data_IF_574561054661
#
_entry.id   IF_574561054661
#
_cell.length_a   1.000
_cell.length_b   1.000
_cell.length_c   1.000
_cell.angle_alpha   90.00
_cell.angle_beta   90.00
_cell.angle_gamma   90.00
#
_symmetry.space_group_name_H-M   'P 1'
#
loop_
_entity.id
_entity.type
_entity.pdbx_description
1 polymer ?
2 non-polymer ?
3 non-polymer ?
4 non-polymer ?
5 non-polymer ?
6 water ?
#
# COMPACT_ATOMS: atom_id res chain seq x y z
N UNK A 2 -27.66 2.20 -22.68
CA UNK A 2 -26.51 2.53 -23.59
C UNK A 2 -25.62 3.58 -22.94
N UNK A 3 -24.94 3.19 -21.85
CA UNK A 3 -24.08 4.09 -21.07
C UNK A 3 -23.10 3.30 -20.17
N UNK A 4 -22.57 3.97 -19.14
CA UNK A 4 -21.60 3.36 -18.22
C UNK A 4 -22.25 2.33 -17.28
N UNK A 5 -21.43 1.44 -16.73
CA UNK A 5 -21.88 0.50 -15.70
C UNK A 5 -20.66 0.10 -14.88
N UNK A 6 -20.88 -0.08 -13.57
CA UNK A 6 -19.84 -0.59 -12.65
C UNK A 6 -20.33 -1.88 -12.03
N UNK A 7 -19.53 -2.95 -12.13
CA UNK A 7 -19.84 -4.15 -11.39
C UNK A 7 -18.64 -4.56 -10.56
N UNK A 8 -18.85 -4.57 -9.26
CA UNK A 8 -17.82 -4.97 -8.29
C UNK A 8 -18.03 -6.42 -7.91
N UNK A 9 -16.96 -7.21 -7.98
CA UNK A 9 -17.02 -8.59 -7.55
C UNK A 9 -16.26 -8.80 -6.25
N UNK A 10 -16.92 -9.41 -5.28
CA UNK A 10 -16.27 -9.84 -4.01
C UNK A 10 -17.02 -10.91 -3.24
N UNK A 11 -16.40 -11.42 -2.18
CA UNK A 11 -17.12 -12.22 -1.20
C UNK A 11 -18.16 -11.36 -0.42
N UNK A 12 -18.94 -12.03 0.43
CA UNK A 12 -19.91 -11.38 1.33
C UNK A 12 -19.18 -10.91 2.58
N UNK A 13 -18.24 -9.99 2.34
CA UNK A 13 -17.38 -9.45 3.36
C UNK A 13 -17.07 -8.00 3.01
N UNK A 14 -16.63 -7.24 4.00
CA UNK A 14 -16.14 -5.91 3.73
C UNK A 14 -14.70 -6.01 3.22
N UNK A 15 -13.82 -6.47 4.09
CA UNK A 15 -12.44 -6.83 3.71
C UNK A 15 -11.82 -5.83 2.74
N UNK A 16 -11.27 -6.32 1.63
CA UNK A 16 -10.58 -5.45 0.67
C UNK A 16 -11.52 -4.64 -0.25
N UNK A 17 -12.76 -5.08 -0.38
CA UNK A 17 -13.75 -4.42 -1.26
C UNK A 17 -14.32 -3.13 -0.69
N UNK A 18 -14.43 -3.06 0.64
CA UNK A 18 -15.23 -1.98 1.23
C UNK A 18 -14.80 -0.55 0.83
N UNK A 19 -13.48 -0.26 0.79
CA UNK A 19 -13.11 1.12 0.38
C UNK A 19 -13.66 1.51 -1.00
N UNK A 20 -13.76 0.52 -1.89
CA UNK A 20 -14.26 0.77 -3.23
C UNK A 20 -15.77 1.09 -3.15
N UNK A 21 -16.49 0.29 -2.38
CA UNK A 21 -17.93 0.54 -2.19
C UNK A 21 -18.17 1.88 -1.57
N UNK A 22 -17.38 2.23 -0.53
CA UNK A 22 -17.56 3.57 0.08
C UNK A 22 -17.26 4.72 -0.89
N UNK A 23 -16.19 4.55 -1.68
CA UNK A 23 -15.81 5.55 -2.67
C UNK A 23 -16.95 5.80 -3.68
N UNK A 24 -17.51 4.72 -4.23
CA UNK A 24 -18.55 4.84 -5.25
C UNK A 24 -19.80 5.48 -4.61
N UNK A 25 -20.08 5.06 -3.37
CA UNK A 25 -21.21 5.60 -2.62
C UNK A 25 -21.05 7.12 -2.39
N UNK A 26 -19.89 7.51 -1.88
CA UNK A 26 -19.66 8.95 -1.60
C UNK A 26 -19.60 9.82 -2.87
N UNK A 27 -19.14 9.25 -3.99
CA UNK A 27 -19.15 9.91 -5.30
C UNK A 27 -20.54 9.97 -5.96
N UNK A 28 -21.52 9.32 -5.36
CA UNK A 28 -22.89 9.32 -5.87
C UNK A 28 -23.07 8.50 -7.14
N UNK A 29 -22.22 7.47 -7.27
CA UNK A 29 -22.21 6.62 -8.45
C UNK A 29 -22.92 5.29 -8.14
N UNK A 30 -24.00 5.01 -8.87
CA UNK A 30 -24.69 3.74 -8.73
C UNK A 30 -23.81 2.62 -9.27
N UNK A 31 -23.85 1.46 -8.60
CA UNK A 31 -23.07 0.31 -9.06
C UNK A 31 -23.69 -1.03 -8.66
N UNK A 32 -23.33 -2.06 -9.42
CA UNK A 32 -23.74 -3.40 -9.11
C UNK A 32 -22.75 -4.00 -8.12
N UNK A 33 -23.22 -4.23 -6.90
CA UNK A 33 -22.40 -4.76 -5.82
C UNK A 33 -22.60 -6.27 -5.75
N UNK A 34 -21.85 -7.00 -6.56
CA UNK A 34 -21.98 -8.46 -6.58
C UNK A 34 -21.14 -9.11 -5.49
N UNK A 35 -21.85 -9.66 -4.50
CA UNK A 35 -21.30 -10.39 -3.35
C UNK A 35 -21.72 -11.85 -3.37
N UNK A 36 -20.78 -12.72 -3.70
CA UNK A 36 -21.08 -14.14 -3.84
C UNK A 36 -20.73 -14.95 -2.61
N UNK A 37 -21.33 -16.12 -2.49
CA UNK A 37 -21.09 -17.00 -1.33
C UNK A 37 -19.78 -17.76 -1.49
N UNK A 38 -19.29 -18.27 -0.37
CA UNK A 38 -18.16 -19.18 -0.34
C UNK A 38 -18.39 -20.41 -1.23
N UNK A 39 -19.62 -20.91 -1.22
CA UNK A 39 -19.99 -22.08 -2.04
C UNK A 39 -19.97 -21.77 -3.54
N UNK A 40 -20.31 -20.53 -3.90
CA UNK A 40 -20.33 -20.14 -5.32
C UNK A 40 -18.91 -19.90 -5.86
N UNK A 41 -18.00 -19.50 -4.97
CA UNK A 41 -16.65 -19.07 -5.39
C UNK A 41 -15.88 -20.08 -6.26
N UNK A 42 -15.88 -21.39 -5.89
CA UNK A 42 -15.03 -22.31 -6.66
C UNK A 42 -15.34 -22.32 -8.16
N UNK A 43 -16.57 -21.97 -8.55
CA UNK A 43 -16.90 -21.96 -9.99
C UNK A 43 -16.82 -20.57 -10.66
N UNK A 44 -16.64 -19.53 -9.84
CA UNK A 44 -16.38 -18.17 -10.30
C UNK A 44 -14.87 -17.96 -10.49
N UNK A 45 -14.08 -18.42 -9.52
CA UNK A 45 -12.62 -18.30 -9.52
C UNK A 45 -11.91 -18.57 -10.87
N UNK A 46 -12.23 -19.71 -11.54
CA UNK A 46 -11.47 -20.04 -12.77
C UNK A 46 -11.77 -19.12 -13.95
N UNK A 47 -12.77 -18.25 -13.80
CA UNK A 47 -13.16 -17.33 -14.84
C UNK A 47 -12.59 -15.92 -14.67
N UNK A 48 -12.04 -15.61 -13.51
CA UNK A 48 -11.53 -14.24 -13.28
C UNK A 48 -10.01 -14.15 -13.43
N UNK A 49 -9.52 -13.03 -13.98
CA UNK A 49 -8.08 -12.83 -14.17
C UNK A 49 -7.36 -12.80 -12.85
N UNK A 50 -6.37 -13.67 -12.73
CA UNK A 50 -5.61 -13.79 -11.50
C UNK A 50 -6.29 -14.66 -10.44
N UNK A 51 -7.57 -15.00 -10.63
CA UNK A 51 -8.27 -15.88 -9.70
C UNK A 51 -8.50 -15.30 -8.30
N UNK A 52 -8.49 -13.97 -8.20
CA UNK A 52 -8.71 -13.32 -6.92
C UNK A 52 -9.70 -12.14 -7.06
N UNK A 53 -10.28 -11.76 -5.93
CA UNK A 53 -11.16 -10.59 -5.87
C UNK A 53 -10.60 -9.60 -4.80
N UNK A 54 -11.01 -8.31 -4.84
CA UNK A 54 -11.99 -7.65 -5.70
C UNK A 54 -11.59 -7.54 -7.13
N UNK A 55 -12.61 -7.49 -7.97
CA UNK A 55 -12.46 -7.14 -9.38
C UNK A 55 -13.55 -6.13 -9.66
N UNK A 56 -13.21 -5.06 -10.37
CA UNK A 56 -14.18 -4.03 -10.81
C UNK A 56 -14.28 -4.04 -12.33
N UNK A 57 -15.49 -4.34 -12.84
CA UNK A 57 -15.74 -4.29 -14.28
C UNK A 57 -16.38 -2.96 -14.60
N UNK A 58 -15.70 -2.18 -15.42
CA UNK A 58 -16.20 -0.89 -15.86
C UNK A 58 -16.57 -0.95 -17.34
N UNK A 59 -17.85 -0.74 -17.61
CA UNK A 59 -18.30 -0.58 -18.99
C UNK A 59 -18.30 0.91 -19.30
N UNK A 60 -17.43 1.27 -20.25
CA UNK A 60 -17.10 2.66 -20.47
C UNK A 60 -18.21 3.42 -21.17
N UNK A 61 -18.03 4.75 -21.31
CA UNK A 61 -18.89 5.55 -22.18
C UNK A 61 -18.85 4.97 -23.61
N UNK A 62 -17.74 4.33 -23.96
CA UNK A 62 -17.56 3.72 -25.29
C UNK A 62 -18.16 2.31 -25.43
N UNK A 63 -18.89 1.86 -24.42
CA UNK A 63 -19.54 0.55 -24.44
C UNK A 63 -18.61 -0.63 -24.21
N UNK A 64 -17.31 -0.36 -24.10
CA UNK A 64 -16.29 -1.39 -23.94
C UNK A 64 -16.03 -1.73 -22.47
N UNK A 65 -15.69 -2.99 -22.21
CA UNK A 65 -15.44 -3.51 -20.86
C UNK A 65 -13.96 -3.47 -20.51
N UNK A 66 -13.65 -2.94 -19.32
CA UNK A 66 -12.28 -3.03 -18.79
C UNK A 66 -12.41 -3.60 -17.37
N UNK A 67 -11.61 -4.60 -17.05
CA UNK A 67 -11.71 -5.35 -15.79
C UNK A 67 -10.48 -4.96 -15.00
N UNK A 68 -10.69 -4.41 -13.81
CA UNK A 68 -9.59 -3.93 -13.00
C UNK A 68 -9.41 -4.80 -11.75
N UNK A 69 -8.14 -5.10 -11.44
CA UNK A 69 -7.72 -5.82 -10.27
C UNK A 69 -7.02 -4.91 -9.26
N UNK A 70 -6.85 -5.49 -8.08
CA UNK A 70 -6.12 -4.93 -6.94
C UNK A 70 -6.88 -3.78 -6.27
N UNK A 71 -7.41 -4.08 -5.10
CA UNK A 71 -8.46 -3.23 -4.43
C UNK A 71 -8.05 -1.74 -4.38
N UNK A 72 -6.85 -1.46 -3.85
CA UNK A 72 -6.44 -0.03 -3.66
C UNK A 72 -5.78 0.62 -4.91
N UNK A 73 -5.50 -0.19 -5.90
CA UNK A 73 -5.23 0.31 -7.24
C UNK A 73 -6.55 0.80 -7.86
N UNK A 74 -7.56 -0.06 -7.82
CA UNK A 74 -8.92 0.29 -8.29
C UNK A 74 -9.36 1.56 -7.58
N UNK A 75 -9.24 1.55 -6.25
CA UNK A 75 -9.71 2.70 -5.44
C UNK A 75 -9.01 4.02 -5.82
N UNK A 76 -7.70 3.98 -6.03
CA UNK A 76 -6.95 5.21 -6.33
C UNK A 76 -7.34 5.75 -7.73
N UNK A 77 -7.50 4.85 -8.70
CA UNK A 77 -7.91 5.23 -10.05
C UNK A 77 -9.27 5.95 -9.98
N UNK A 78 -10.22 5.31 -9.31
CA UNK A 78 -11.56 5.89 -9.13
C UNK A 78 -11.47 7.21 -8.42
N UNK A 79 -10.65 7.25 -7.35
CA UNK A 79 -10.58 8.46 -6.55
C UNK A 79 -10.01 9.62 -7.38
N UNK A 80 -8.99 9.34 -8.22
CA UNK A 80 -8.47 10.35 -9.11
C UNK A 80 -9.59 10.85 -10.04
N UNK A 81 -10.35 9.89 -10.60
CA UNK A 81 -11.44 10.24 -11.53
C UNK A 81 -12.50 11.09 -10.82
N UNK A 82 -12.75 10.79 -9.55
CA UNK A 82 -13.80 11.50 -8.79
C UNK A 82 -13.29 12.71 -8.01
N UNK A 83 -12.04 13.14 -8.25
CA UNK A 83 -11.43 14.29 -7.53
C UNK A 83 -11.43 14.04 -6.01
N UNK A 84 -11.13 12.81 -5.61
CA UNK A 84 -11.10 12.46 -4.20
C UNK A 84 -9.72 11.92 -3.80
N UNK A 85 -8.71 12.32 -4.56
CA UNK A 85 -7.33 11.85 -4.33
C UNK A 85 -6.41 13.04 -4.04
N UNK A 86 -7.01 14.15 -3.59
CA UNK A 86 -6.25 15.36 -3.25
C UNK A 86 -6.13 16.33 -4.42
N UNK A 87 -6.10 17.62 -4.09
CA UNK A 87 -6.10 18.69 -5.11
C UNK A 87 -4.71 19.34 -5.26
N UNK A 88 -3.81 19.02 -4.33
CA UNK A 88 -2.42 19.49 -4.38
C UNK A 88 -1.51 18.28 -4.11
N UNK A 89 -0.23 18.42 -4.43
CA UNK A 89 0.74 17.37 -4.14
C UNK A 89 0.81 17.10 -2.65
N UNK A 90 0.66 18.14 -1.85
CA UNK A 90 0.68 17.98 -0.39
C UNK A 90 -0.54 17.15 0.06
N UNK A 91 -1.71 17.42 -0.53
CA UNK A 91 -2.90 16.65 -0.16
C UNK A 91 -2.75 15.19 -0.56
N UNK A 92 -2.20 14.98 -1.75
CA UNK A 92 -1.90 13.63 -2.26
C UNK A 92 -0.99 12.93 -1.28
N UNK A 93 0.10 13.59 -0.89
CA UNK A 93 0.97 13.02 0.13
C UNK A 93 0.24 12.62 1.43
N UNK A 94 -0.59 13.54 1.95
CA UNK A 94 -1.28 13.31 3.21
C UNK A 94 -2.19 12.06 3.11
N UNK A 95 -2.83 11.92 1.94
CA UNK A 95 -3.68 10.77 1.67
C UNK A 95 -2.83 9.50 1.64
N UNK A 96 -1.71 9.55 0.93
CA UNK A 96 -0.85 8.36 0.82
C UNK A 96 -0.26 8.00 2.17
N UNK A 97 0.07 9.03 2.97
CA UNK A 97 0.56 8.76 4.32
C UNK A 97 -0.43 7.95 5.16
N UNK A 98 -1.70 8.39 5.21
CA UNK A 98 -2.70 7.67 5.99
C UNK A 98 -2.99 6.29 5.45
N UNK A 99 -3.00 6.15 4.14
CA UNK A 99 -3.27 4.84 3.55
C UNK A 99 -2.14 3.86 3.93
N UNK A 100 -0.87 4.30 3.84
CA UNK A 100 0.26 3.41 4.21
C UNK A 100 0.13 2.96 5.67
N UNK A 101 -0.15 3.91 6.56
CA UNK A 101 -0.29 3.60 7.98
C UNK A 101 -1.47 2.63 8.20
N UNK A 102 -2.60 2.91 7.54
CA UNK A 102 -3.75 2.06 7.67
C UNK A 102 -3.56 0.67 7.01
N UNK A 103 -2.74 0.58 5.95
CA UNK A 103 -2.49 -0.77 5.39
C UNK A 103 -1.81 -1.64 6.45
N UNK A 104 -0.90 -1.06 7.22
CA UNK A 104 -0.26 -1.82 8.32
C UNK A 104 -1.28 -2.25 9.38
N UNK A 105 -2.17 -1.33 9.77
CA UNK A 105 -3.19 -1.58 10.78
C UNK A 105 -4.12 -2.69 10.28
N UNK A 106 -4.53 -2.56 9.01
CA UNK A 106 -5.41 -3.53 8.38
C UNK A 106 -4.79 -4.90 8.48
N UNK A 107 -3.51 -5.01 8.13
CA UNK A 107 -2.89 -6.32 8.18
C UNK A 107 -2.85 -6.91 9.58
N UNK A 108 -2.55 -6.06 10.56
CA UNK A 108 -2.51 -6.49 11.97
C UNK A 108 -3.86 -7.08 12.42
N UNK A 109 -4.93 -6.37 12.07
CA UNK A 109 -6.25 -6.78 12.55
C UNK A 109 -6.83 -7.96 11.75
N UNK A 110 -6.51 -8.03 10.44
CA UNK A 110 -6.91 -9.19 9.64
C UNK A 110 -6.25 -10.47 10.17
N UNK A 111 -4.97 -10.36 10.55
CA UNK A 111 -4.24 -11.48 11.13
C UNK A 111 -4.96 -11.99 12.38
N UNK A 112 -5.42 -11.06 13.22
CA UNK A 112 -6.17 -11.40 14.42
C UNK A 112 -7.47 -12.11 14.04
N UNK A 113 -8.26 -11.51 13.14
CA UNK A 113 -9.49 -12.13 12.65
C UNK A 113 -9.27 -13.59 12.20
N UNK A 114 -8.15 -13.84 11.52
CA UNK A 114 -7.86 -15.18 10.99
C UNK A 114 -7.27 -16.14 12.03
N UNK A 115 -7.00 -15.64 13.24
CA UNK A 115 -6.44 -16.47 14.30
C UNK A 115 -7.56 -17.30 14.97
N UNK A 116 -7.31 -18.61 15.23
CA UNK A 116 -8.38 -19.42 15.87
C UNK A 116 -8.77 -18.88 17.25
N UNK A 117 -9.98 -19.19 17.70
CA UNK A 117 -10.51 -18.67 18.98
C UNK A 117 -9.56 -18.83 20.15
N UNK A 118 -8.87 -19.97 20.18
CA UNK A 118 -7.95 -20.30 21.26
C UNK A 118 -6.79 -19.35 21.41
N UNK A 119 -6.21 -18.96 20.28
CA UNK A 119 -4.96 -18.17 20.27
C UNK A 119 -5.18 -16.68 20.01
N UNK A 120 -6.44 -16.30 19.83
CA UNK A 120 -6.83 -14.94 19.51
C UNK A 120 -6.44 -13.96 20.63
N UNK A 121 -6.81 -14.29 21.87
CA UNK A 121 -6.62 -13.35 22.98
C UNK A 121 -5.16 -12.90 23.12
N UNK A 122 -4.22 -13.83 22.99
CA UNK A 122 -2.80 -13.52 23.06
C UNK A 122 -2.32 -12.60 21.93
N UNK A 123 -2.88 -12.76 20.73
CA UNK A 123 -2.57 -11.85 19.62
C UNK A 123 -3.15 -10.48 19.87
N UNK A 124 -4.32 -10.44 20.49
CA UNK A 124 -4.97 -9.18 20.88
C UNK A 124 -4.16 -8.41 21.92
N UNK A 125 -3.70 -9.11 22.95
CA UNK A 125 -2.87 -8.48 23.98
C UNK A 125 -1.59 -7.93 23.36
N UNK A 126 -0.96 -8.73 22.49
CA UNK A 126 0.22 -8.29 21.76
C UNK A 126 -0.06 -6.99 20.99
N UNK A 127 -1.19 -6.97 20.29
CA UNK A 127 -1.57 -5.81 19.50
C UNK A 127 -1.76 -4.60 20.40
N UNK A 128 -2.44 -4.78 21.51
CA UNK A 128 -2.79 -3.65 22.38
C UNK A 128 -1.56 -3.04 23.04
N UNK A 129 -0.53 -3.87 23.27
CA UNK A 129 0.67 -3.42 23.99
C UNK A 129 1.80 -2.91 23.08
N UNK A 130 1.81 -3.31 21.82
CA UNK A 130 3.00 -3.10 20.99
C UNK A 130 2.69 -2.37 19.68
N UNK A 131 2.39 -3.12 18.62
CA UNK A 131 2.16 -2.51 17.31
C UNK A 131 0.91 -1.64 17.19
N UNK A 132 -0.14 -2.01 17.92
CA UNK A 132 -1.39 -1.22 17.93
C UNK A 132 -1.14 0.24 18.31
N UNK A 133 -0.63 0.49 19.54
CA UNK A 133 -0.42 1.93 19.83
C UNK A 133 0.59 2.63 18.95
N UNK A 134 1.59 1.91 18.45
CA UNK A 134 2.56 2.56 17.58
C UNK A 134 1.88 3.05 16.31
N UNK A 135 1.08 2.16 15.70
CA UNK A 135 0.38 2.50 14.45
C UNK A 135 -0.67 3.56 14.68
N UNK A 136 -1.43 3.37 15.76
CA UNK A 136 -2.55 4.25 16.09
C UNK A 136 -2.09 5.65 16.50
N UNK A 137 -0.96 5.74 17.20
CA UNK A 137 -0.29 7.04 17.42
C UNK A 137 0.03 7.78 16.11
N UNK A 138 0.63 7.06 15.16
CA UNK A 138 0.94 7.63 13.84
C UNK A 138 -0.31 8.12 13.17
N UNK A 139 -1.34 7.28 13.18
CA UNK A 139 -2.57 7.63 12.49
C UNK A 139 -3.20 8.86 13.17
N UNK A 140 -3.21 8.86 14.50
CA UNK A 140 -3.75 10.00 15.24
C UNK A 140 -2.98 11.27 14.91
N UNK A 141 -1.65 11.18 14.95
CA UNK A 141 -0.81 12.37 14.67
C UNK A 141 -1.01 12.85 13.25
N UNK A 142 -1.08 11.91 12.28
CA UNK A 142 -1.38 12.31 10.92
C UNK A 142 -2.74 13.06 10.80
N UNK A 143 -3.79 12.51 11.37
CA UNK A 143 -5.12 13.17 11.31
C UNK A 143 -5.15 14.49 12.09
N UNK A 144 -4.49 14.53 13.24
CA UNK A 144 -4.38 15.78 13.98
C UNK A 144 -3.67 16.88 13.19
N UNK A 145 -2.64 16.52 12.41
CA UNK A 145 -1.88 17.51 11.63
C UNK A 145 -2.76 18.19 10.60
N UNK A 146 -3.81 17.50 10.14
CA UNK A 146 -4.66 18.04 9.10
C UNK A 146 -5.99 18.56 9.67
N UNK A 147 -6.10 18.66 10.99
CA UNK A 147 -7.25 19.33 11.60
C UNK A 147 -8.31 18.47 12.26
N UNK A 148 -8.12 17.14 12.23
CA UNK A 148 -8.95 16.21 12.97
C UNK A 148 -10.24 15.72 12.30
N UNK A 149 -10.67 16.41 11.24
CA UNK A 149 -11.95 16.10 10.59
C UNK A 149 -11.75 15.40 9.26
N UNK A 150 -10.69 15.79 8.56
CA UNK A 150 -10.37 15.19 7.27
C UNK A 150 -8.88 15.02 7.17
N UNK A 151 -8.49 13.94 6.48
CA UNK A 151 -7.09 13.61 6.23
C UNK A 151 -6.40 14.68 5.37
N UNK A 152 -7.15 15.21 4.39
CA UNK A 152 -6.59 16.18 3.42
C UNK A 152 -7.69 17.06 2.90
N UNK A 153 -7.39 18.35 2.77
CA UNK A 153 -8.41 19.34 2.37
C UNK A 153 -9.56 19.39 3.37
N UNK A 154 -10.69 19.95 2.97
CA UNK A 154 -11.80 19.99 3.91
C UNK A 154 -12.97 19.15 3.45
N UNK A 155 -12.69 18.24 2.52
CA UNK A 155 -13.72 17.40 1.93
C UNK A 155 -13.33 15.94 2.01
N UNK A 156 -14.31 15.07 1.86
CA UNK A 156 -14.09 13.62 1.83
C UNK A 156 -13.13 13.19 0.69
N UNK A 157 -12.14 12.35 1.05
CA UNK A 157 -11.18 11.77 0.09
C UNK A 157 -11.06 10.26 0.35
N UNK A 158 -10.36 9.56 -0.55
CA UNK A 158 -10.11 8.15 -0.32
C UNK A 158 -9.35 7.94 1.01
N UNK A 159 -8.50 8.92 1.37
CA UNK A 159 -7.81 8.83 2.66
C UNK A 159 -8.78 8.73 3.82
N UNK A 160 -9.80 9.61 3.85
CA UNK A 160 -10.83 9.50 4.89
C UNK A 160 -11.52 8.14 4.88
N UNK A 161 -11.89 7.68 3.68
CA UNK A 161 -12.67 6.48 3.60
C UNK A 161 -11.88 5.23 4.02
N UNK A 162 -10.61 5.15 3.60
CA UNK A 162 -9.78 4.01 3.98
C UNK A 162 -9.46 4.06 5.51
N UNK A 163 -9.27 5.26 6.05
CA UNK A 163 -9.15 5.40 7.50
C UNK A 163 -10.39 4.88 8.22
N UNK A 164 -11.56 5.28 7.69
CA UNK A 164 -12.81 4.84 8.26
C UNK A 164 -12.97 3.30 8.29
N UNK A 165 -12.80 2.64 7.14
CA UNK A 165 -12.95 1.19 7.07
C UNK A 165 -11.93 0.49 8.02
N UNK A 166 -10.72 1.03 8.07
CA UNK A 166 -9.67 0.42 8.87
C UNK A 166 -10.03 0.54 10.37
N UNK A 167 -10.52 1.71 10.78
CA UNK A 167 -10.91 1.94 12.17
C UNK A 167 -12.11 1.03 12.54
N UNK A 168 -13.02 0.80 11.59
CA UNK A 168 -14.12 -0.11 11.81
C UNK A 168 -13.54 -1.46 12.21
N UNK A 169 -12.54 -1.93 11.46
CA UNK A 169 -11.89 -3.20 11.78
C UNK A 169 -11.22 -3.21 13.14
N UNK A 170 -10.50 -2.14 13.49
CA UNK A 170 -9.94 -2.04 14.84
C UNK A 170 -11.03 -2.15 15.92
N UNK A 171 -12.12 -1.40 15.73
CA UNK A 171 -13.21 -1.34 16.72
C UNK A 171 -13.86 -2.69 16.93
N UNK A 172 -13.96 -3.48 15.85
CA UNK A 172 -14.58 -4.80 15.92
C UNK A 172 -13.67 -5.88 16.46
N UNK A 173 -12.37 -5.74 16.18
CA UNK A 173 -11.37 -6.76 16.47
C UNK A 173 -10.83 -6.59 17.87
N UNK A 174 -10.74 -5.35 18.33
CA UNK A 174 -10.14 -5.01 19.63
C UNK A 174 -11.13 -4.08 20.35
N UNK A 175 -12.28 -4.64 20.78
CA UNK A 175 -13.37 -3.76 21.21
C UNK A 175 -12.97 -2.89 22.41
N UNK A 176 -13.36 -1.63 22.38
CA UNK A 176 -13.11 -0.69 23.49
C UNK A 176 -11.78 0.03 23.43
N UNK A 177 -10.80 -0.61 22.79
CA UNK A 177 -9.42 -0.10 22.73
C UNK A 177 -9.30 1.27 22.10
N UNK A 178 -9.85 1.45 20.90
CA UNK A 178 -9.79 2.74 20.23
C UNK A 178 -10.50 3.78 21.08
N UNK A 179 -11.61 3.36 21.63
CA UNK A 179 -12.48 4.20 22.40
C UNK A 179 -11.76 4.69 23.68
N UNK A 180 -11.03 3.82 24.36
CA UNK A 180 -10.29 4.21 25.57
C UNK A 180 -8.98 4.98 25.27
N UNK A 181 -8.16 4.43 24.34
CA UNK A 181 -6.79 4.97 24.13
C UNK A 181 -6.60 6.07 23.05
N UNK A 182 -7.51 6.11 22.07
CA UNK A 182 -7.38 6.97 20.84
C UNK A 182 -8.72 7.67 20.54
N UNK A 183 -9.13 8.52 21.48
CA UNK A 183 -10.51 9.02 21.41
C UNK A 183 -10.74 9.92 20.19
N UNK A 184 -9.72 10.60 19.70
CA UNK A 184 -9.94 11.45 18.54
C UNK A 184 -10.19 10.59 17.31
N UNK A 185 -9.60 9.39 17.25
CA UNK A 185 -9.84 8.50 16.08
C UNK A 185 -11.24 7.91 16.17
N UNK A 186 -11.62 7.56 17.39
CA UNK A 186 -12.99 7.11 17.65
C UNK A 186 -13.96 8.20 17.20
N UNK A 187 -13.64 9.46 17.53
CA UNK A 187 -14.52 10.58 17.14
C UNK A 187 -14.58 10.76 15.62
N UNK A 188 -13.44 10.56 14.95
CA UNK A 188 -13.42 10.65 13.48
C UNK A 188 -14.39 9.62 12.91
N UNK A 189 -14.30 8.40 13.42
CA UNK A 189 -15.16 7.32 12.97
C UNK A 189 -16.64 7.68 13.22
N UNK A 190 -16.93 8.23 14.41
CA UNK A 190 -18.32 8.64 14.74
C UNK A 190 -18.84 9.71 13.78
N UNK A 191 -18.00 10.68 13.42
CA UNK A 191 -18.44 11.89 12.74
C UNK A 191 -18.37 11.85 11.22
N UNK A 192 -17.58 10.93 10.66
CA UNK A 192 -17.32 11.00 9.22
C UNK A 192 -18.60 10.92 8.38
N UNK A 193 -19.55 10.06 8.78
CA UNK A 193 -20.79 10.05 7.98
C UNK A 193 -21.61 11.36 8.02
N UNK A 194 -21.32 12.29 8.93
CA UNK A 194 -21.96 13.62 8.84
C UNK A 194 -21.44 14.43 7.63
N UNK A 195 -20.32 13.98 7.05
CA UNK A 195 -19.67 14.64 5.90
C UNK A 195 -19.95 13.92 4.57
N UNK A 196 -20.64 12.79 4.68
CA UNK A 196 -21.13 12.05 3.53
C UNK A 196 -22.39 11.34 4.03
N UNK A 197 -23.54 11.94 3.78
CA UNK A 197 -24.80 11.43 4.32
C UNK A 197 -25.26 10.22 3.52
N UNK A 198 -24.83 10.18 2.26
CA UNK A 198 -25.01 8.99 1.42
C UNK A 198 -24.36 7.79 2.10
N UNK A 199 -23.18 8.03 2.69
CA UNK A 199 -22.51 7.04 3.51
C UNK A 199 -23.38 6.65 4.73
N UNK A 200 -23.99 7.63 5.39
CA UNK A 200 -24.76 7.36 6.58
C UNK A 200 -25.88 6.37 6.23
N UNK A 201 -26.58 6.63 5.14
CA UNK A 201 -27.67 5.79 4.64
C UNK A 201 -27.17 4.37 4.31
N UNK A 202 -26.05 4.31 3.58
CA UNK A 202 -25.48 3.03 3.14
C UNK A 202 -25.05 2.17 4.34
N UNK A 203 -24.41 2.80 5.31
CA UNK A 203 -23.98 2.10 6.48
C UNK A 203 -25.14 1.47 7.27
N UNK A 204 -26.27 2.19 7.37
CA UNK A 204 -27.43 1.71 8.10
C UNK A 204 -28.09 0.50 7.45
N UNK A 205 -28.04 0.42 6.13
CA UNK A 205 -28.74 -0.66 5.41
C UNK A 205 -27.84 -1.84 5.01
N UNK A 206 -26.53 -1.65 5.16
CA UNK A 206 -25.51 -2.67 4.90
C UNK A 206 -25.69 -3.99 5.65
N UNK A 207 -25.56 -5.11 4.94
CA UNK A 207 -25.53 -6.41 5.60
C UNK A 207 -24.39 -6.49 6.60
N UNK A 208 -24.65 -7.11 7.74
CA UNK A 208 -23.62 -7.38 8.74
C UNK A 208 -22.71 -8.53 8.29
N UNK A 209 -21.40 -8.37 8.51
CA UNK A 209 -20.41 -9.35 8.04
C UNK A 209 -19.36 -9.46 9.13
N UNK A 210 -18.69 -10.63 9.23
CA UNK A 210 -17.65 -10.80 10.27
C UNK A 210 -16.36 -9.97 10.06
N UNK A 211 -16.07 -9.59 8.81
CA UNK A 211 -14.91 -8.75 8.46
C UNK A 211 -15.15 -8.08 7.10
N UNK B 2 20.22 26.62 -0.99
CA UNK B 2 21.30 27.15 -0.11
C UNK B 2 21.35 26.40 1.22
N UNK B 3 20.26 26.44 1.98
CA UNK B 3 20.11 25.57 3.14
C UNK B 3 19.40 24.27 2.74
N UNK B 4 19.14 24.16 1.44
CA UNK B 4 18.44 23.05 0.80
C UNK B 4 19.17 21.72 0.98
N UNK B 5 18.42 20.69 1.36
CA UNK B 5 18.99 19.41 1.81
C UNK B 5 17.90 18.34 1.87
N UNK B 6 18.28 17.10 1.55
CA UNK B 6 17.43 15.94 1.75
C UNK B 6 18.24 15.01 2.62
N UNK B 7 17.61 14.53 3.71
CA UNK B 7 18.19 13.48 4.60
C UNK B 7 17.19 12.36 4.81
N UNK B 8 17.59 11.14 4.46
CA UNK B 8 16.74 9.99 4.62
C UNK B 8 17.30 9.22 5.81
N UNK B 9 16.41 8.87 6.74
CA UNK B 9 16.77 8.10 7.93
C UNK B 9 16.26 6.66 7.81
N UNK B 10 17.11 5.67 8.12
CA UNK B 10 16.67 4.30 8.17
C UNK B 10 17.78 3.43 8.77
N UNK B 11 17.46 2.17 9.02
CA UNK B 11 18.48 1.17 9.40
C UNK B 11 19.39 0.83 8.22
N UNK B 12 20.46 0.09 8.52
CA UNK B 12 21.39 -0.36 7.50
C UNK B 12 20.86 -1.62 6.83
N UNK B 13 19.70 -1.44 6.18
CA UNK B 13 18.99 -2.50 5.49
C UNK B 13 18.37 -1.88 4.27
N UNK B 14 18.01 -2.71 3.30
CA UNK B 14 17.16 -2.29 2.22
C UNK B 14 15.71 -2.03 2.70
N UNK B 15 15.02 -3.11 3.08
CA UNK B 15 13.71 -3.02 3.71
C UNK B 15 12.81 -2.01 3.04
N UNK B 16 12.18 -1.17 3.86
CA UNK B 16 11.26 -0.19 3.33
C UNK B 16 11.91 1.06 2.70
N UNK B 17 13.21 1.32 2.94
CA UNK B 17 13.86 2.54 2.43
C UNK B 17 14.32 2.43 0.97
N UNK B 18 14.66 1.21 0.52
CA UNK B 18 15.31 0.99 -0.78
C UNK B 18 14.59 1.67 -1.96
N UNK B 19 13.24 1.52 -2.03
CA UNK B 19 12.60 2.16 -3.19
C UNK B 19 12.83 3.67 -3.27
N UNK B 20 12.90 4.33 -2.12
CA UNK B 20 13.21 5.76 -2.06
C UNK B 20 14.64 6.04 -2.53
N UNK B 21 15.60 5.29 -2.00
CA UNK B 21 16.99 5.40 -2.44
C UNK B 21 17.15 5.22 -3.96
N UNK B 22 16.46 4.21 -4.48
CA UNK B 22 16.53 3.93 -5.91
C UNK B 22 15.91 5.04 -6.74
N UNK B 23 14.79 5.58 -6.27
CA UNK B 23 14.10 6.63 -6.97
C UNK B 23 15.02 7.86 -7.06
N UNK B 24 15.56 8.27 -5.90
CA UNK B 24 16.50 9.37 -5.84
C UNK B 24 17.73 9.18 -6.73
N UNK B 25 18.23 7.94 -6.73
CA UNK B 25 19.37 7.57 -7.56
C UNK B 25 19.03 7.76 -9.03
N UNK B 26 17.95 7.12 -9.49
CA UNK B 26 17.50 7.28 -10.88
C UNK B 26 17.31 8.74 -11.31
N UNK B 27 16.78 9.57 -10.41
CA UNK B 27 16.49 10.95 -10.73
C UNK B 27 17.74 11.86 -10.64
N UNK B 28 18.84 11.29 -10.13
CA UNK B 28 20.09 12.06 -9.93
C UNK B 28 20.04 13.11 -8.83
N UNK B 29 19.10 12.96 -7.89
CA UNK B 29 18.98 13.90 -6.78
C UNK B 29 19.93 13.49 -5.66
N UNK B 30 20.77 14.44 -5.25
CA UNK B 30 21.75 14.18 -4.22
C UNK B 30 21.11 14.29 -2.84
N UNK B 31 21.38 13.30 -2.01
CA UNK B 31 20.77 13.25 -0.69
C UNK B 31 21.72 12.60 0.33
N UNK B 32 21.52 12.98 1.57
CA UNK B 32 22.20 12.31 2.68
C UNK B 32 21.42 11.06 3.07
N UNK B 33 22.06 9.91 2.86
CA UNK B 33 21.50 8.61 3.14
C UNK B 33 21.98 8.14 4.51
N UNK B 34 21.28 8.56 5.54
CA UNK B 34 21.69 8.19 6.91
C UNK B 34 21.22 6.77 7.28
N UNK B 35 22.18 5.85 7.33
CA UNK B 35 21.86 4.45 7.64
C UNK B 35 22.46 4.15 9.00
N UNK B 36 21.66 4.30 10.03
CA UNK B 36 22.21 4.16 11.38
C UNK B 36 22.30 2.69 11.79
N UNK B 37 23.19 2.40 12.75
CA UNK B 37 23.30 1.04 13.29
C UNK B 37 22.20 0.73 14.32
N UNK B 38 21.88 -0.54 14.44
CA UNK B 38 20.82 -0.97 15.33
C UNK B 38 21.06 -0.51 16.78
N UNK B 39 22.34 -0.35 17.18
CA UNK B 39 22.61 0.13 18.54
C UNK B 39 22.29 1.61 18.79
N UNK B 40 22.09 2.38 17.73
CA UNK B 40 21.75 3.81 17.87
C UNK B 40 20.24 4.01 17.98
N UNK B 41 19.50 3.02 17.48
CA UNK B 41 18.05 3.20 17.35
C UNK B 41 17.33 3.63 18.64
N UNK B 42 17.56 2.92 19.77
CA UNK B 42 16.86 3.34 21.00
C UNK B 42 17.08 4.83 21.35
N UNK B 43 18.26 5.34 21.01
CA UNK B 43 18.57 6.74 21.22
C UNK B 43 17.84 7.65 20.22
N UNK B 44 17.81 7.22 18.96
CA UNK B 44 17.19 8.02 17.89
C UNK B 44 15.65 8.02 17.96
N UNK B 45 15.09 6.85 18.18
CA UNK B 45 13.62 6.67 18.13
C UNK B 45 12.78 7.79 18.78
N UNK B 46 13.06 8.13 20.07
CA UNK B 46 12.21 9.09 20.74
C UNK B 46 12.29 10.48 20.11
N UNK B 47 13.34 10.74 19.33
CA UNK B 47 13.52 12.06 18.68
C UNK B 47 12.83 12.23 17.32
N UNK B 48 12.33 11.13 16.76
CA UNK B 48 11.73 11.20 15.43
C UNK B 48 10.18 11.20 15.49
N UNK B 49 9.51 12.03 14.66
CA UNK B 49 8.04 12.02 14.72
C UNK B 49 7.51 10.65 14.33
N UNK B 50 6.69 10.08 15.20
CA UNK B 50 6.08 8.80 14.94
C UNK B 50 6.93 7.65 15.43
N UNK B 51 8.18 7.93 15.78
CA UNK B 51 9.06 6.90 16.32
C UNK B 51 9.36 5.73 15.40
N UNK B 52 9.24 5.95 14.09
CA UNK B 52 9.54 4.90 13.10
C UNK B 52 10.23 5.48 11.85
N UNK B 53 10.92 4.61 11.10
CA UNK B 53 11.56 4.95 9.84
C UNK B 53 11.04 4.06 8.69
N UNK B 54 11.26 4.49 7.43
CA UNK B 54 11.98 5.69 6.98
C UNK B 54 11.33 7.01 7.33
N UNK B 55 12.19 8.02 7.42
CA UNK B 55 11.80 9.41 7.53
C UNK B 55 12.60 10.20 6.51
N UNK B 56 11.93 11.06 5.76
CA UNK B 56 12.66 11.93 4.83
C UNK B 56 12.52 13.36 5.28
N UNK B 57 13.63 13.93 5.75
CA UNK B 57 13.73 15.35 6.10
C UNK B 57 14.14 16.22 4.90
N UNK B 58 13.25 17.16 4.56
CA UNK B 58 13.44 18.03 3.43
C UNK B 58 13.53 19.47 3.93
N UNK B 59 14.69 20.07 3.70
CA UNK B 59 14.95 21.46 4.09
C UNK B 59 15.00 22.34 2.85
N UNK B 60 14.24 23.43 2.89
CA UNK B 60 14.20 24.39 1.78
C UNK B 60 15.31 25.41 1.87
N UNK B 61 15.49 26.22 0.81
CA UNK B 61 16.55 27.23 0.72
C UNK B 61 16.61 28.16 1.94
N UNK B 62 15.44 28.55 2.43
CA UNK B 62 15.31 29.43 3.60
C UNK B 62 15.55 28.67 4.91
N UNK B 63 15.58 27.34 4.83
CA UNK B 63 15.87 26.52 6.01
C UNK B 63 14.66 25.97 6.75
N UNK B 64 13.48 26.03 6.13
CA UNK B 64 12.27 25.44 6.72
C UNK B 64 12.35 23.90 6.58
N UNK B 65 12.14 23.20 7.67
CA UNK B 65 12.22 21.73 7.66
C UNK B 65 10.83 21.12 7.54
N UNK B 66 10.65 20.21 6.60
CA UNK B 66 9.44 19.36 6.53
C UNK B 66 9.89 17.90 6.65
N UNK B 67 9.20 17.14 7.52
CA UNK B 67 9.56 15.75 7.89
C UNK B 67 8.49 14.77 7.38
N UNK B 68 8.85 14.01 6.35
CA UNK B 68 7.89 13.13 5.68
C UNK B 68 8.00 11.69 6.19
N UNK B 69 6.87 11.13 6.61
CA UNK B 69 6.81 9.74 7.07
C UNK B 69 6.20 8.84 5.98
N UNK B 70 6.34 7.53 6.18
CA UNK B 70 5.63 6.48 5.41
C UNK B 70 6.30 6.21 4.04
N UNK B 71 7.07 5.12 3.94
CA UNK B 71 8.01 4.95 2.84
C UNK B 71 7.37 5.10 1.46
N UNK B 72 6.24 4.42 1.25
CA UNK B 72 5.66 4.41 -0.10
C UNK B 72 4.79 5.65 -0.38
N UNK B 73 4.52 6.42 0.69
CA UNK B 73 3.94 7.76 0.51
C UNK B 73 5.04 8.73 0.12
N UNK B 74 6.18 8.68 0.80
CA UNK B 74 7.35 9.45 0.36
C UNK B 74 7.68 9.15 -1.12
N UNK B 75 7.81 7.86 -1.41
CA UNK B 75 8.15 7.42 -2.76
C UNK B 75 7.15 7.93 -3.82
N UNK B 76 5.85 7.85 -3.53
CA UNK B 76 4.85 8.32 -4.51
C UNK B 76 4.93 9.83 -4.72
N UNK B 77 5.15 10.61 -3.64
CA UNK B 77 5.27 12.06 -3.78
C UNK B 77 6.51 12.40 -4.64
N UNK B 78 7.65 11.81 -4.30
CA UNK B 78 8.87 12.02 -5.08
C UNK B 78 8.67 11.60 -6.57
N UNK B 79 8.08 10.41 -6.75
CA UNK B 79 7.86 9.84 -8.07
C UNK B 79 6.97 10.79 -8.89
N UNK B 80 5.93 11.34 -8.28
CA UNK B 80 5.08 12.31 -8.98
C UNK B 80 5.92 13.50 -9.44
N UNK B 81 6.72 14.01 -8.52
CA UNK B 81 7.62 15.13 -8.79
C UNK B 81 8.62 14.83 -9.92
N UNK B 82 9.08 13.58 -9.98
CA UNK B 82 10.06 13.12 -10.96
C UNK B 82 9.44 12.55 -12.26
N UNK B 83 8.14 12.73 -12.44
CA UNK B 83 7.42 12.13 -13.57
C UNK B 83 7.79 10.65 -13.71
N UNK B 84 7.68 9.93 -12.58
CA UNK B 84 7.86 8.50 -12.58
C UNK B 84 6.66 7.76 -11.97
N UNK B 85 5.50 8.44 -11.97
CA UNK B 85 4.25 7.85 -11.44
C UNK B 85 3.24 7.61 -12.57
N UNK B 86 3.74 7.47 -13.80
CA UNK B 86 2.88 7.29 -14.98
C UNK B 86 2.56 8.57 -15.73
N UNK B 87 2.40 8.45 -17.05
CA UNK B 87 2.11 9.62 -17.93
C UNK B 87 0.62 9.69 -18.31
N UNK B 88 -0.11 8.61 -18.07
CA UNK B 88 -1.56 8.56 -18.26
C UNK B 88 -2.24 7.98 -17.02
N UNK B 89 -3.56 8.15 -16.90
CA UNK B 89 -4.34 7.49 -15.83
C UNK B 89 -4.17 5.95 -15.90
N UNK B 90 -4.18 5.41 -17.12
CA UNK B 90 -3.95 3.98 -17.31
C UNK B 90 -2.59 3.59 -16.75
N UNK B 91 -1.54 4.38 -17.04
CA UNK B 91 -0.20 4.05 -16.50
C UNK B 91 -0.20 4.16 -14.98
N UNK B 92 -0.85 5.21 -14.46
CA UNK B 92 -1.04 5.32 -12.99
C UNK B 92 -1.65 4.03 -12.40
N UNK B 93 -2.75 3.55 -13.00
CA UNK B 93 -3.35 2.29 -12.59
C UNK B 93 -2.39 1.08 -12.65
N UNK B 94 -1.68 0.92 -13.77
CA UNK B 94 -0.72 -0.18 -13.94
C UNK B 94 0.30 -0.19 -12.78
N UNK B 95 0.78 1.01 -12.47
CA UNK B 95 1.77 1.17 -11.40
C UNK B 95 1.17 0.81 -10.04
N UNK B 96 -0.04 1.28 -9.75
CA UNK B 96 -0.68 1.00 -8.46
C UNK B 96 -1.03 -0.49 -8.36
N UNK B 97 -1.44 -1.11 -9.46
CA UNK B 97 -1.68 -2.55 -9.44
C UNK B 97 -0.41 -3.31 -9.05
N UNK B 98 0.71 -3.00 -9.72
CA UNK B 98 1.98 -3.68 -9.42
C UNK B 98 2.39 -3.42 -7.97
N UNK B 99 2.26 -2.17 -7.53
CA UNK B 99 2.57 -1.91 -6.10
C UNK B 99 1.74 -2.72 -5.08
N UNK B 100 0.42 -2.83 -5.26
CA UNK B 100 -0.45 -3.57 -4.35
C UNK B 100 -0.06 -5.04 -4.31
N UNK B 101 0.18 -5.59 -5.51
CA UNK B 101 0.59 -6.98 -5.66
C UNK B 101 1.94 -7.18 -4.97
N UNK B 102 2.86 -6.24 -5.18
CA UNK B 102 4.19 -6.38 -4.58
C UNK B 102 4.19 -6.11 -3.08
N UNK B 103 3.29 -5.26 -2.60
CA UNK B 103 3.18 -5.08 -1.14
C UNK B 103 2.81 -6.43 -0.48
N UNK B 104 1.89 -7.20 -1.08
CA UNK B 104 1.55 -8.52 -0.60
C UNK B 104 2.77 -9.43 -0.62
N UNK B 105 3.44 -9.47 -1.76
CA UNK B 105 4.66 -10.30 -1.95
C UNK B 105 5.73 -9.91 -0.90
N UNK B 106 5.99 -8.61 -0.77
CA UNK B 106 6.98 -8.12 0.23
C UNK B 106 6.65 -8.60 1.66
N UNK B 107 5.40 -8.49 2.07
CA UNK B 107 4.97 -8.94 3.41
C UNK B 107 5.18 -10.45 3.61
N UNK B 108 4.88 -11.24 2.58
CA UNK B 108 5.11 -12.68 2.63
C UNK B 108 6.59 -12.99 2.82
N UNK B 109 7.46 -12.33 2.07
CA UNK B 109 8.89 -12.67 2.20
C UNK B 109 9.52 -12.04 3.43
N UNK B 110 9.07 -10.83 3.79
CA UNK B 110 9.55 -10.22 5.03
C UNK B 110 9.21 -11.12 6.24
N UNK B 111 8.02 -11.74 6.22
CA UNK B 111 7.62 -12.65 7.26
C UNK B 111 8.58 -13.84 7.32
N UNK B 112 9.02 -14.32 6.18
CA UNK B 112 10.03 -15.39 6.20
C UNK B 112 11.34 -14.88 6.81
N UNK B 113 11.74 -13.67 6.45
CA UNK B 113 13.01 -13.12 6.95
C UNK B 113 12.95 -12.99 8.47
N UNK B 114 11.82 -12.52 9.00
CA UNK B 114 11.59 -12.45 10.47
C UNK B 114 11.52 -13.79 11.21
N UNK B 115 11.36 -14.87 10.46
CA UNK B 115 11.19 -16.18 11.06
C UNK B 115 12.54 -16.72 11.53
N UNK B 116 12.61 -17.18 12.81
CA UNK B 116 13.90 -17.73 13.28
C UNK B 116 14.37 -18.90 12.43
N UNK B 117 15.69 -19.09 12.37
CA UNK B 117 16.29 -20.03 11.42
C UNK B 117 15.60 -21.39 11.29
N UNK B 118 15.38 -22.09 12.40
CA UNK B 118 14.83 -23.46 12.34
C UNK B 118 13.41 -23.61 11.82
N UNK B 119 12.65 -22.52 11.84
CA UNK B 119 11.28 -22.50 11.36
C UNK B 119 11.14 -21.97 9.92
N UNK B 120 12.22 -21.48 9.34
CA UNK B 120 12.16 -20.90 7.98
C UNK B 120 11.76 -21.91 6.92
N UNK B 121 12.26 -23.14 7.03
CA UNK B 121 11.96 -24.14 6.00
C UNK B 121 10.43 -24.39 5.83
N UNK B 122 9.72 -24.56 6.95
CA UNK B 122 8.26 -24.72 6.95
C UNK B 122 7.51 -23.53 6.36
N UNK B 123 8.00 -22.34 6.67
CA UNK B 123 7.36 -21.11 6.20
C UNK B 123 7.54 -20.97 4.70
N UNK B 124 8.74 -21.34 4.22
CA UNK B 124 9.06 -21.31 2.81
C UNK B 124 8.18 -22.34 2.06
N UNK B 125 8.06 -23.54 2.62
CA UNK B 125 7.15 -24.54 2.04
C UNK B 125 5.75 -23.96 1.91
N UNK B 126 5.24 -23.35 2.98
CA UNK B 126 3.91 -22.73 2.94
C UNK B 126 3.78 -21.69 1.79
N UNK B 127 4.78 -20.81 1.65
CA UNK B 127 4.81 -19.78 0.61
C UNK B 127 4.77 -20.41 -0.79
N UNK B 128 5.65 -21.39 -1.02
CA UNK B 128 5.75 -22.04 -2.33
C UNK B 128 4.47 -22.77 -2.73
N UNK B 129 3.72 -23.25 -1.77
CA UNK B 129 2.56 -24.09 -2.07
C UNK B 129 1.25 -23.29 -2.17
N UNK B 130 1.25 -22.08 -1.63
CA UNK B 130 0.01 -21.32 -1.50
C UNK B 130 0.12 -19.92 -2.12
N UNK B 131 0.37 -18.91 -1.30
CA UNK B 131 0.33 -17.54 -1.82
C UNK B 131 1.45 -17.15 -2.80
N UNK B 132 2.61 -17.80 -2.71
CA UNK B 132 3.74 -17.52 -3.60
C UNK B 132 3.33 -17.61 -5.07
N UNK B 133 2.90 -18.79 -5.50
CA UNK B 133 2.42 -18.94 -6.89
C UNK B 133 1.28 -18.00 -7.26
N UNK B 134 0.34 -17.80 -6.34
CA UNK B 134 -0.80 -16.89 -6.65
C UNK B 134 -0.28 -15.48 -6.95
N UNK B 135 0.52 -14.97 -6.02
CA UNK B 135 1.03 -13.60 -6.15
C UNK B 135 1.98 -13.42 -7.34
N UNK B 136 2.81 -14.44 -7.56
CA UNK B 136 3.77 -14.33 -8.63
C UNK B 136 3.09 -14.46 -10.01
N UNK B 137 1.98 -15.21 -10.05
CA UNK B 137 1.18 -15.26 -11.28
C UNK B 137 0.55 -13.89 -11.55
N UNK B 138 0.04 -13.24 -10.49
CA UNK B 138 -0.56 -11.92 -10.67
C UNK B 138 0.49 -10.93 -11.17
N UNK B 139 1.65 -10.93 -10.54
CA UNK B 139 2.71 -10.06 -10.96
C UNK B 139 3.16 -10.37 -12.41
N UNK B 140 3.24 -11.67 -12.73
CA UNK B 140 3.67 -12.06 -14.08
C UNK B 140 2.67 -11.53 -15.11
N UNK B 141 1.38 -11.76 -14.88
CA UNK B 141 0.35 -11.29 -15.79
C UNK B 141 0.30 -9.77 -15.91
N UNK B 142 0.44 -9.07 -14.77
CA UNK B 142 0.55 -7.62 -14.81
C UNK B 142 1.70 -7.14 -15.70
N UNK B 143 2.89 -7.72 -15.51
CA UNK B 143 4.04 -7.29 -16.27
C UNK B 143 3.85 -7.63 -17.78
N UNK B 144 3.27 -8.81 -18.04
CA UNK B 144 3.07 -9.21 -19.43
C UNK B 144 2.11 -8.24 -20.13
N UNK B 145 1.06 -7.81 -19.40
CA UNK B 145 0.08 -6.89 -19.96
C UNK B 145 0.67 -5.53 -20.39
N UNK B 146 1.84 -5.18 -19.86
CA UNK B 146 2.50 -3.92 -20.27
C UNK B 146 3.73 -4.17 -21.14
N UNK B 147 3.88 -5.41 -21.60
CA UNK B 147 4.94 -5.75 -22.54
C UNK B 147 6.25 -6.37 -22.06
N UNK B 148 6.37 -6.67 -20.76
CA UNK B 148 7.51 -7.46 -20.29
C UNK B 148 8.77 -6.70 -19.90
N UNK B 149 8.89 -5.43 -20.32
CA UNK B 149 10.09 -4.67 -20.03
C UNK B 149 9.86 -3.64 -18.96
N UNK B 150 8.67 -3.03 -19.01
CA UNK B 150 8.29 -2.01 -18.03
C UNK B 150 6.88 -2.21 -17.54
N UNK B 151 6.66 -1.87 -16.28
CA UNK B 151 5.36 -1.99 -15.66
C UNK B 151 4.37 -1.04 -16.34
N UNK B 152 4.88 0.10 -16.80
CA UNK B 152 4.05 1.14 -17.44
C UNK B 152 4.89 1.97 -18.40
N UNK B 153 4.43 2.09 -19.65
CA UNK B 153 5.11 2.92 -20.64
C UNK B 153 6.47 2.40 -21.08
N UNK B 154 7.35 3.33 -21.41
CA UNK B 154 8.62 2.96 -22.05
C UNK B 154 9.83 3.32 -21.22
N UNK B 155 9.59 3.73 -19.98
CA UNK B 155 10.70 4.09 -19.14
C UNK B 155 10.45 3.77 -17.67
N UNK B 156 11.52 3.86 -16.90
CA UNK B 156 11.52 3.55 -15.49
C UNK B 156 10.48 4.37 -14.69
N UNK B 157 9.74 3.66 -13.84
CA UNK B 157 8.76 4.25 -12.94
C UNK B 157 8.91 3.68 -11.51
N UNK B 158 8.25 4.29 -10.56
CA UNK B 158 8.20 3.72 -9.20
C UNK B 158 7.70 2.27 -9.26
N UNK B 159 6.78 2.01 -10.19
CA UNK B 159 6.30 0.66 -10.38
C UNK B 159 7.45 -0.30 -10.68
N UNK B 160 8.30 0.08 -11.64
CA UNK B 160 9.47 -0.78 -12.00
C UNK B 160 10.36 -0.97 -10.79
N UNK B 161 10.62 0.14 -10.10
CA UNK B 161 11.59 0.05 -8.98
C UNK B 161 11.07 -0.85 -7.85
N UNK B 162 9.79 -0.69 -7.50
CA UNK B 162 9.27 -1.49 -6.42
C UNK B 162 9.12 -2.96 -6.82
N UNK B 163 8.86 -3.22 -8.10
CA UNK B 163 8.84 -4.60 -8.55
C UNK B 163 10.26 -5.19 -8.41
N UNK B 164 11.23 -4.39 -8.84
CA UNK B 164 12.63 -4.79 -8.80
C UNK B 164 13.05 -5.16 -7.36
N UNK B 165 12.81 -4.26 -6.41
CA UNK B 165 13.23 -4.50 -5.01
C UNK B 165 12.54 -5.72 -4.40
N UNK B 166 11.24 -5.86 -4.68
CA UNK B 166 10.47 -6.98 -4.14
C UNK B 166 11.01 -8.29 -4.74
N UNK B 167 11.23 -8.33 -6.04
CA UNK B 167 11.76 -9.55 -6.66
C UNK B 167 13.12 -9.92 -6.07
N UNK B 168 13.98 -8.94 -5.82
CA UNK B 168 15.27 -9.25 -5.14
C UNK B 168 15.01 -10.01 -3.82
N UNK B 169 14.04 -9.56 -3.03
CA UNK B 169 13.70 -10.25 -1.79
C UNK B 169 13.26 -11.69 -2.04
N UNK B 170 12.46 -11.93 -3.09
CA UNK B 170 12.01 -13.28 -3.38
C UNK B 170 13.22 -14.16 -3.73
N UNK B 171 14.09 -13.63 -4.58
CA UNK B 171 15.31 -14.34 -5.05
C UNK B 171 16.22 -14.68 -3.88
N UNK B 172 16.30 -13.77 -2.92
CA UNK B 172 17.16 -14.01 -1.75
C UNK B 172 16.52 -14.93 -0.71
N UNK B 173 15.19 -14.87 -0.57
CA UNK B 173 14.54 -15.63 0.48
C UNK B 173 14.15 -17.04 0.02
N UNK B 174 13.86 -17.21 -1.28
CA UNK B 174 13.47 -18.50 -1.83
C UNK B 174 14.34 -18.81 -3.07
N UNK B 175 15.64 -19.12 -2.87
CA UNK B 175 16.55 -19.19 -4.01
C UNK B 175 16.09 -20.22 -5.03
N UNK B 176 16.17 -19.86 -6.31
CA UNK B 176 15.83 -20.80 -7.38
C UNK B 176 14.38 -20.69 -7.85
N UNK B 177 13.48 -20.31 -6.94
CA UNK B 177 12.03 -20.37 -7.23
C UNK B 177 11.62 -19.42 -8.36
N UNK B 178 12.03 -18.16 -8.28
CA UNK B 178 11.74 -17.22 -9.35
C UNK B 178 12.38 -17.67 -10.64
N UNK B 179 13.64 -18.08 -10.52
CA UNK B 179 14.48 -18.45 -11.63
C UNK B 179 13.83 -19.62 -12.39
N UNK B 180 13.35 -20.61 -11.63
CA UNK B 180 12.82 -21.85 -12.21
C UNK B 180 11.33 -21.78 -12.62
N UNK B 181 10.54 -21.01 -11.86
CA UNK B 181 9.09 -21.01 -12.07
C UNK B 181 8.53 -19.75 -12.74
N UNK B 182 9.28 -18.65 -12.71
CA UNK B 182 8.85 -17.35 -13.27
C UNK B 182 10.01 -16.66 -14.01
N UNK B 183 10.54 -17.33 -15.06
CA UNK B 183 11.74 -16.83 -15.74
C UNK B 183 11.59 -15.41 -16.29
N UNK B 184 10.41 -15.03 -16.76
CA UNK B 184 10.24 -13.66 -17.32
C UNK B 184 10.40 -12.57 -16.25
N UNK B 185 10.04 -12.90 -15.02
CA UNK B 185 10.22 -11.96 -13.91
C UNK B 185 11.70 -11.91 -13.55
N UNK B 186 12.33 -13.08 -13.57
CA UNK B 186 13.78 -13.15 -13.38
C UNK B 186 14.49 -12.32 -14.45
N UNK B 187 14.05 -12.46 -15.69
CA UNK B 187 14.55 -11.64 -16.78
C UNK B 187 14.37 -10.13 -16.54
N UNK B 188 13.20 -9.75 -16.00
CA UNK B 188 12.94 -8.34 -15.67
C UNK B 188 13.97 -7.87 -14.64
N UNK B 189 14.22 -8.70 -13.64
CA UNK B 189 15.14 -8.34 -12.55
C UNK B 189 16.53 -8.13 -13.15
N UNK B 190 16.84 -8.92 -14.17
CA UNK B 190 18.13 -8.83 -14.87
C UNK B 190 18.26 -7.53 -15.70
N UNK B 191 17.23 -7.20 -16.47
CA UNK B 191 17.29 -6.14 -17.49
C UNK B 191 17.01 -4.74 -16.98
N UNK B 192 16.16 -4.64 -15.95
CA UNK B 192 15.70 -3.31 -15.52
C UNK B 192 16.80 -2.27 -15.21
N UNK B 193 17.85 -2.66 -14.45
CA UNK B 193 18.87 -1.66 -14.08
C UNK B 193 19.49 -0.92 -15.26
N UNK B 194 19.48 -1.50 -16.46
CA UNK B 194 20.02 -0.84 -17.64
C UNK B 194 19.15 0.33 -18.13
N UNK B 195 17.88 0.34 -17.71
CA UNK B 195 16.93 1.40 -18.09
C UNK B 195 17.23 2.71 -17.36
N UNK B 196 18.15 2.67 -16.40
CA UNK B 196 18.57 3.87 -15.69
C UNK B 196 20.07 3.80 -15.46
N UNK B 197 20.80 4.74 -16.03
CA UNK B 197 22.26 4.64 -16.07
C UNK B 197 22.90 4.57 -14.68
N UNK B 198 22.50 5.48 -13.81
CA UNK B 198 23.05 5.54 -12.44
C UNK B 198 22.72 4.30 -11.58
N UNK B 199 21.71 3.54 -11.99
CA UNK B 199 21.23 2.42 -11.20
C UNK B 199 22.23 1.26 -11.12
N UNK B 200 22.74 0.80 -12.27
CA UNK B 200 23.63 -0.37 -12.27
C UNK B 200 24.88 -0.06 -11.46
N UNK B 201 25.41 1.14 -11.68
CA UNK B 201 26.53 1.68 -10.92
C UNK B 201 26.25 1.56 -9.41
N UNK B 202 25.17 2.18 -8.97
CA UNK B 202 24.77 2.17 -7.58
C UNK B 202 24.68 0.76 -6.99
N UNK B 203 24.02 -0.14 -7.73
CA UNK B 203 23.77 -1.50 -7.27
C UNK B 203 25.04 -2.31 -7.11
N UNK B 204 26.01 -2.09 -8.01
CA UNK B 204 27.30 -2.80 -7.92
C UNK B 204 28.14 -2.37 -6.70
N UNK B 205 28.08 -1.09 -6.32
CA UNK B 205 28.87 -0.60 -5.19
C UNK B 205 28.21 -0.71 -3.81
N UNK B 206 26.89 -0.91 -3.80
CA UNK B 206 26.11 -1.01 -2.56
C UNK B 206 26.59 -2.17 -1.68
N UNK B 207 26.74 -1.89 -0.38
CA UNK B 207 27.18 -2.92 0.56
C UNK B 207 26.05 -3.92 0.72
N UNK B 208 26.39 -5.20 0.90
CA UNK B 208 25.40 -6.27 1.08
C UNK B 208 24.66 -6.12 2.41
N UNK B 209 23.34 -6.38 2.42
CA UNK B 209 22.53 -6.31 3.65
C UNK B 209 21.67 -7.58 3.76
N UNK B 210 21.30 -7.98 4.99
CA UNK B 210 20.49 -9.20 5.19
C UNK B 210 19.08 -9.12 4.59
N UNK B 211 18.56 -7.90 4.47
CA UNK B 211 17.20 -7.63 3.93
C UNK B 211 17.12 -6.14 3.60
X LIG C 1 -8.36 -18.62 0.64
X LIG C 1 -6.94 -18.68 0.36
X LIG C 1 -6.47 -20.11 0.47
X LIG C 1 -7.29 -21.03 0.29
X LIG C 1 -5.27 -20.33 0.73
X LIG C 1 -6.12 -17.80 1.31
X LIG C 1 -6.92 -16.65 1.94
X LIG C 1 -6.75 -15.38 1.14
X LIG C 1 -7.28 -15.32 0.04
X LIG C 1 -6.02 -14.41 1.72
X LIG C 1 -5.75 -13.09 1.16
X LIG C 1 -4.30 -12.68 1.29
X LIG C 1 -3.57 -13.20 2.15
X LIG C 1 -6.59 -12.13 2.03
X LIG C 1 -8.33 -12.52 2.01
X LIG C 1 -3.88 -11.73 0.44
X LIG C 1 -2.58 -11.10 0.28
X LIG C 1 -1.47 -12.11 0.07
X LIG C 1 -0.40 -11.97 0.70
X LIG C 1 -1.67 -13.05 -0.74
X LIG C 1 -9.10 -15.04 -2.24
X LIG C 1 -9.67 -16.11 -3.06
X LIG C 1 -8.69 -17.13 -3.54
X LIG C 1 -9.19 -18.21 -3.94
X LIG C 1 -7.46 -16.85 -3.51
X LIG C 1 -9.19 -13.76 -2.62
X LIG C 1 -9.68 -13.43 -3.69
X LIG C 1 -8.66 -12.71 -1.67
X LIG C 1 -8.22 -11.50 -2.32
X LIG C 1 -9.79 -12.32 -0.70
X LIG C 1 -9.24 -11.33 0.67
X LIG C 1 -5.11 -7.65 -3.03
X LIG C 1 -6.30 -6.71 -3.05
X LIG C 1 -7.13 -6.75 -4.02
X LIG C 1 -6.43 -5.90 -2.12
X LIG C 1 -3.97 -7.10 -2.31
X LIG C 1 -5.60 -8.84 -2.18
X LIG C 1 -6.75 -9.62 -2.82
X LIG C 1 -7.06 -10.90 -2.05
X LIG C 1 -6.27 -11.38 -1.24
X LIG D 1 -3.97 -7.10 -2.31
X LIG D 1 -5.11 -7.65 -3.03
X LIG D 1 -6.30 -6.71 -3.05
X LIG D 1 -7.13 -6.75 -4.02
X LIG D 1 -6.43 -5.90 -2.12
X LIG D 1 -5.60 -8.84 -2.18
X LIG D 1 -6.75 -9.62 -2.82
X LIG D 1 -7.06 -10.90 -2.05
X LIG D 1 -6.27 -11.38 -1.24
X LIG D 1 -8.22 -11.50 -2.32
X LIG D 1 -8.66 -12.71 -1.67
X LIG D 1 -9.19 -13.76 -2.62
X LIG D 1 -9.68 -13.43 -3.69
X LIG D 1 -9.88 -12.14 -0.98
X LIG D 1 -10.49 -13.21 0.28
X LIG D 1 -9.10 -15.04 -2.24
X LIG D 1 -9.67 -16.11 -3.06
X LIG D 1 -8.69 -17.13 -3.54
X LIG D 1 -9.19 -18.21 -3.94
X LIG D 1 -7.46 -16.85 -3.51
X LIG E 1 4.21 17.12 4.99
X LIG E 1 2.53 17.01 5.57
X LIG E 1 5.32 16.39 6.22
X LIG E 1 4.79 18.85 5.04
X LIG F 1 -7.48 -2.17 -17.73
X LIG F 1 -7.46 -3.42 -16.44
X LIG F 1 -8.09 -2.87 -19.27
X LIG F 1 -5.76 -1.87 -18.20
X LIG G 1 -12.06 -11.12 3.50
X LIG G 1 -13.07 -9.72 3.02
X LIG G 1 -12.75 -12.62 2.73
X LIG G 1 -12.33 -11.50 5.24
X LIG H 1 -16.64 0.34 7.30
X LIG I 1 -6.38 9.92 19.47
X LIG J 1 -8.66 -0.45 26.72
X LIG K 1 -14.82 -2.08 7.38
X LIG L 1 7.58 -4.24 17.27
X LIG L 1 7.83 -4.47 15.85
X LIG L 1 7.12 -5.72 15.40
X LIG L 1 7.00 -6.68 16.20
X LIG L 1 6.68 -5.76 14.24
X LIG L 1 9.34 -4.56 15.59
X LIG L 1 9.72 -4.88 14.15
X LIG L 1 9.25 -3.82 13.16
X LIG L 1 9.61 -2.65 13.26
X LIG L 1 8.47 -4.26 12.17
X LIG L 1 7.92 -3.40 11.11
X LIG L 1 6.45 -3.66 10.88
X LIG L 1 5.97 -4.79 11.05
X LIG L 1 8.70 -3.68 9.81
X LIG L 1 10.45 -3.44 9.89
X LIG L 1 5.70 -2.63 10.46
X LIG L 1 4.28 -2.59 10.15
X LIG L 1 3.44 -2.89 11.36
X LIG L 1 2.44 -3.65 11.26
X LIG L 1 3.78 -2.37 12.44
X LIG L 1 10.86 -0.07 13.39
X LIG L 1 11.38 0.49 14.64
X LIG L 1 10.41 0.66 15.77
X LIG L 1 10.88 1.05 16.86
X LIG L 1 9.20 0.40 15.59
X LIG L 1 10.70 0.65 12.29
X LIG L 1 10.97 1.86 12.20
X LIG L 1 10.24 -0.10 11.08
X LIG L 1 9.48 0.74 10.19
X LIG L 1 11.45 -0.54 10.24
X LIG L 1 10.99 -1.69 8.99
X LIG L 1 5.72 1.79 7.10
X LIG L 1 6.65 2.31 6.03
X LIG L 1 6.73 1.65 4.97
X LIG L 1 7.31 3.38 6.19
X LIG L 1 4.58 1.07 6.50
X LIG L 1 6.45 0.80 8.02
X LIG L 1 7.61 1.46 8.78
X LIG L 1 8.25 0.46 9.73
X LIG L 1 7.66 -0.58 10.00
X LIG M 1 4.58 1.07 6.50
X LIG M 1 5.72 1.79 7.10
X LIG M 1 6.65 2.31 6.03
X LIG M 1 6.73 1.65 4.97
X LIG M 1 7.31 3.38 6.19
X LIG M 1 6.45 0.80 8.02
X LIG M 1 7.61 1.46 8.78
X LIG M 1 8.25 0.46 9.73
X LIG M 1 7.66 -0.58 10.00
X LIG M 1 9.48 0.74 10.19
X LIG M 1 10.24 -0.10 11.08
X LIG M 1 10.70 0.65 12.29
X LIG M 1 10.97 1.86 12.20
X LIG M 1 11.50 -0.42 10.26
X LIG M 1 12.44 -1.69 11.05
X LIG M 1 10.86 -0.07 13.39
X LIG M 1 11.38 0.49 14.64
X LIG M 1 10.41 0.66 15.77
X LIG M 1 10.88 1.05 16.86
X LIG M 1 9.20 0.40 15.59
X LIG N 1 13.96 -4.10 8.00
X LIG N 1 14.59 -2.77 6.99
X LIG N 1 14.62 -3.90 9.68
X LIG N 1 14.82 -5.63 7.50
X LIG O 1 9.50 17.36 -1.11
X LIG O 1 7.98 18.23 -1.51
X LIG O 1 10.72 17.75 -2.39
X LIG O 1 9.30 15.59 -1.41
X LIG P 1 19.64 0.51 -1.09
X LIG Q 1 12.59 27.29 3.05
X LIG R 1 17.29 -4.43 -4.72
X LIG S 1 23.18 -2.56 11.91
#
# INVERSE_FOLDING_TARGET
MDKQHFKLWYFQFRGRAEPIRLLLTCAGVKFEDYQFTMDQWPTIKPTLPGGRVPLLDVTGPDGKLRRYQESMAIARLLARQFKMMGETDEEYYLIERIIGECEDLYREVYTIFRTPQGEKEAKIKEFKENNGPTLLKLVSESLESSGGKHVAGNRITLGDLFLFTTLTHVMETVPGFLEQKFPKLHEFHKSLPTSCSRLSEYLKKRAKTPF
MDKQHFKLWYFQFRGRAEPIRLLLTCAGVKFEDYQFTMDQWPTIKPTLPGGRVPLLDVTGPDGKLRRYQESMAIARLLARQFKMMGETDEEYYLIERIIGECEDLYREVYTIFRTPQGEKEAKIKEFKENNGPTLLKLVSESLESSGGKHVAGNRITLGDLFLFTTLTHVMETVPGFLEQKFPKLHEFHKSLPTSCSRLSEYLKKRAKTPF
GDS N1 CA1 C1 OE1 OE2 CB1 CG1 CD1 O1 N2 CA2 C2 O2 CB2 SG2 N3 CA3 C3 OE3 OE4 N4 CA4 C4 OE5 OE6 C5 O5 CA5 N5 CB5 SG5 CA6 C6 OE7 OE8 N6 CB6 CG6 CD6 O6
GSH N1 CA1 C1 O11 O12 CB1 CG1 CD1 OE1 N2 CA2 C2 O2 CB2 SG2 N3 CA3 C3 O31 O32
DMS S O C1 C2
DMS S O C1 C2
DMS S O C1 C2
BR BR
BR BR
BR BR
BR BR
GDS N1 CA1 C1 OE1 OE2 CB1 CG1 CD1 O1 N2 CA2 C2 O2 CB2 SG2 N3 CA3 C3 OE3 OE4 N4 CA4 C4 OE5 OE6 C5 O5 CA5 N5 CB5 SG5 CA6 C6 OE7 OE8 N6 CB6 CG6 CD6 O6
GSH N1 CA1 C1 O11 O12 CB1 CG1 CD1 OE1 N2 CA2 C2 O2 CB2 SG2 N3 CA3 C3 O31 O32
DMS S O C1 C2
DMS S O C1 C2
BR BR
BR BR
BR BR
BR BR
#
